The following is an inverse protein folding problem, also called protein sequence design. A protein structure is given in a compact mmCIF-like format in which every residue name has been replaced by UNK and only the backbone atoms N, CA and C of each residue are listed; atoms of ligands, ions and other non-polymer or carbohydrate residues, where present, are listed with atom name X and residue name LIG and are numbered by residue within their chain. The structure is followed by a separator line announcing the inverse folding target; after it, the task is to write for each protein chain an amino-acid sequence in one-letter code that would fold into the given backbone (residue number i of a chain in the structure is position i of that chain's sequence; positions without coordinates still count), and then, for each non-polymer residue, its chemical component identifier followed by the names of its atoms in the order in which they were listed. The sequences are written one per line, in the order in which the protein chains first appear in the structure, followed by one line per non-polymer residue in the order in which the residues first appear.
data_IF_256442550930
#
_entry.id   IF_256442550930
#
_cell.length_a   1.000
_cell.length_b   1.000
_cell.length_c   1.000
_cell.angle_alpha   90.00
_cell.angle_beta   90.00
_cell.angle_gamma   90.00
#
_symmetry.space_group_name_H-M   'P 1'
#
loop_
_entity.id
_entity.type
_entity.pdbx_description
1 polymer ?
#
# COMPACT_ATOMS: atom_id res chain seq x y z
N UNK A 1 -24.79 34.26 34.00
CA UNK A 1 -24.55 35.04 33.50
C UNK A 1 -23.11 34.88 33.06
N UNK A 2 -22.44 34.42 32.00
CA UNK A 2 -22.32 33.83 30.97
C UNK A 2 -22.03 32.64 30.42
N UNK A 3 -22.10 31.86 29.88
CA UNK A 3 -21.33 31.16 28.94
C UNK A 3 -20.68 30.97 27.77
N UNK A 4 -19.64 30.94 27.64
CA UNK A 4 -18.83 31.12 26.08
C UNK A 4 -18.47 29.68 25.72
N UNK A 5 -19.25 28.94 25.60
CA UNK A 5 -18.87 27.94 24.66
C UNK A 5 -18.38 28.06 23.38
N UNK A 6 -17.13 28.61 23.05
CA UNK A 6 -15.91 28.19 21.62
C UNK A 6 -15.64 27.25 21.09
N UNK A 7 -16.76 26.29 20.37
CA UNK A 7 -16.69 25.29 19.96
C UNK A 7 -15.65 25.56 18.90
N UNK A 8 -14.71 24.98 18.58
CA UNK A 8 -13.43 24.84 17.46
C UNK A 8 -13.77 23.45 17.63
N UNK A 9 -14.90 23.73 16.27
CA UNK A 9 -15.03 22.75 15.06
C UNK A 9 -14.28 23.09 13.84
N UNK A 10 -12.94 22.82 13.78
CA UNK A 10 -11.90 22.48 12.98
C UNK A 10 -12.13 20.88 12.20
N UNK A 11 -13.13 20.64 11.98
CA UNK A 11 -13.41 20.20 10.62
C UNK A 11 -12.38 20.59 9.55
N UNK A 12 -10.74 20.46 9.49
CA UNK A 12 -10.34 20.07 8.12
C UNK A 12 -11.04 19.38 7.27
N UNK A 13 -11.92 19.33 6.80
CA UNK A 13 -11.83 18.82 5.40
C UNK A 13 -10.20 19.41 4.88
N UNK A 14 -9.32 18.95 4.56
CA UNK A 14 -8.20 18.92 4.08
C UNK A 14 -8.80 18.48 2.73
N UNK A 15 -9.60 18.71 1.85
CA UNK A 15 -9.21 18.93 0.51
C UNK A 15 -8.20 17.32 0.08
N UNK A 16 -9.09 16.47 -0.01
CA UNK A 16 -8.19 15.41 -0.72
C UNK A 16 -7.67 15.61 -1.99
N UNK A 17 -6.85 16.28 -2.09
CA UNK A 17 -6.29 16.16 -3.61
C UNK A 17 -6.26 14.91 -4.04
N UNK A 18 -6.44 14.90 -5.51
CA UNK A 18 -6.66 13.97 -5.95
C UNK A 18 -5.43 13.10 -5.58
N UNK A 19 -5.40 11.81 -4.67
CA UNK A 19 -5.00 11.10 -4.15
C UNK A 19 -5.15 9.59 -4.93
N UNK A 20 -4.23 8.68 -5.41
CA UNK A 20 -4.21 7.51 -6.13
C UNK A 20 -5.35 6.33 -4.80
N UNK A 21 -5.52 5.61 -5.10
CA UNK A 21 -6.43 4.52 -4.31
C UNK A 21 -5.25 3.51 -3.82
N UNK A 22 -5.50 3.34 -2.44
CA UNK A 22 -4.61 2.67 -1.92
C UNK A 22 -4.39 1.60 -2.34
N UNK A 23 -3.42 0.89 -2.42
CA UNK A 23 -3.03 -0.35 -2.71
C UNK A 23 -3.83 -1.76 -1.93
N UNK A 24 -4.11 -1.52 -0.53
CA UNK A 24 -5.09 -2.22 0.14
C UNK A 24 -5.96 -2.62 -0.45
N UNK A 25 -7.00 -1.68 -1.20
CA UNK A 25 -8.21 -1.62 -1.67
C UNK A 25 -7.72 -2.32 -2.77
N UNK A 26 -7.53 -3.24 -3.37
CA UNK A 26 -6.73 -4.72 -4.27
C UNK A 26 -6.95 -5.31 -3.41
N UNK A 27 -7.20 -5.84 -2.45
CA UNK A 27 -7.27 -6.95 -1.50
C UNK A 27 -8.58 -7.66 -1.73
N UNK A 28 -9.07 -8.60 -2.18
CA UNK A 28 -10.17 -9.46 -2.46
C UNK A 28 -9.71 -10.63 -1.76
N UNK A 29 -10.87 -11.00 -0.95
CA UNK A 29 -10.45 -12.38 0.23
C UNK A 29 -11.02 -13.74 -1.06
N UNK A 30 -11.48 -13.06 -1.90
CA UNK A 30 -12.22 -14.24 -2.87
C UNK A 30 -11.50 -14.79 -3.92
N UNK A 31 -9.90 -14.25 -4.37
CA UNK A 31 -8.63 -14.45 -4.65
C UNK A 31 -8.34 -15.91 -4.62
N UNK A 32 -8.82 -15.86 -3.24
CA UNK A 32 -7.89 -17.28 -2.48
C UNK A 32 -8.50 -18.58 -3.20
N UNK A 33 -9.75 -18.16 -3.47
CA UNK A 33 -10.44 -19.72 -4.57
C UNK A 33 -9.83 -19.60 -6.06
N UNK A 34 -9.47 -18.96 -6.46
CA UNK A 34 -9.43 -18.88 -8.21
C UNK A 34 -7.86 -19.46 -8.15
N UNK A 35 -7.89 -20.49 -9.57
CA UNK A 35 -7.09 -21.09 -9.56
C UNK A 35 -5.15 -20.27 -10.35
N UNK A 36 -4.26 -20.59 -10.46
CA UNK A 36 -3.07 -19.83 -10.39
C UNK A 36 -3.23 -18.93 -12.04
N UNK A 37 -4.09 -19.77 -13.04
CA UNK A 37 -4.17 -18.94 -14.25
C UNK A 37 -5.20 -17.81 -14.36
N UNK A 38 -6.25 -18.01 -13.46
CA UNK A 38 -7.06 -16.72 -13.33
C UNK A 38 -6.42 -15.91 -12.68
N UNK A 39 -5.83 -16.10 -11.23
CA UNK A 39 -4.69 -14.90 -10.68
C UNK A 39 -3.91 -14.35 -11.85
N UNK A 40 -3.18 -15.18 -12.31
CA UNK A 40 -2.26 -14.29 -13.27
C UNK A 40 -3.15 -13.40 -14.08
N UNK A 41 -3.65 -13.90 -14.97
CA UNK A 41 -5.09 -13.13 -15.43
C UNK A 41 -5.53 -11.77 -15.09
N UNK A 42 -6.27 -12.10 -14.20
CA UNK A 42 -6.42 -10.72 -12.99
C UNK A 42 -5.17 -10.00 -12.78
N UNK A 43 -3.75 -10.43 -12.45
CA UNK A 43 -3.14 -9.43 -11.47
C UNK A 43 -2.77 -9.18 -12.78
N UNK A 44 -2.29 -9.00 -14.18
CA UNK A 44 -2.30 -8.89 -15.13
C UNK A 44 -3.03 -7.41 -15.64
N UNK A 45 -4.29 -7.66 -15.82
CA UNK A 45 -5.51 -6.83 -15.95
C UNK A 45 -5.21 -5.84 -14.86
N UNK A 46 -5.58 -6.09 -13.29
CA UNK A 46 -5.26 -5.16 -12.79
C UNK A 46 -3.83 -4.29 -12.58
N UNK A 47 -2.63 -4.96 -13.10
CA UNK A 47 -1.68 -4.15 -13.63
C UNK A 47 -2.00 -2.58 -14.68
N UNK A 48 -2.12 -3.46 -15.81
CA UNK A 48 -2.60 -2.66 -16.98
C UNK A 48 -3.52 -1.22 -16.64
N UNK A 49 -4.71 -1.52 -15.48
CA UNK A 49 -5.45 -0.90 -15.61
C UNK A 49 -5.06 0.68 -14.49
N UNK A 50 -4.41 -0.07 -13.33
CA UNK A 50 -3.20 0.91 -12.37
C UNK A 50 -2.38 2.05 -13.09
N UNK A 51 -1.94 1.04 -14.12
CA UNK A 51 -0.79 2.19 -15.29
C UNK A 51 -1.76 2.71 -15.98
N UNK A 52 -3.14 2.95 -16.50
CA UNK A 52 -3.78 3.96 -17.02
C UNK A 52 -4.19 4.97 -15.72
N UNK A 53 -4.62 4.64 -14.92
CA UNK A 53 -5.45 5.81 -13.55
C UNK A 53 -4.34 6.27 -12.78
N UNK A 54 -3.30 5.57 -12.57
CA UNK A 54 -2.83 6.67 -11.79
C UNK A 54 -1.61 7.76 -12.49
N UNK A 55 -1.99 8.84 -12.46
CA UNK A 55 -1.12 9.64 -12.65
C UNK A 55 -0.41 10.39 -12.04
N UNK A 56 0.58 11.34 -12.95
CA UNK A 56 2.17 12.00 -12.39
C UNK A 56 1.28 12.48 -11.02
N UNK A 57 0.62 13.33 -11.39
CA UNK A 57 0.15 14.65 -10.26
C UNK A 57 -0.02 13.43 -9.18
N UNK A 58 -1.18 12.44 -8.77
CA UNK A 58 -1.38 11.68 -8.00
C UNK A 58 0.09 11.52 -7.02
N UNK A 59 1.15 11.12 -7.97
CA UNK A 59 2.04 10.57 -7.26
C UNK A 59 2.81 11.80 -6.29
N UNK A 60 2.66 13.40 -6.88
CA UNK A 60 2.99 14.46 -6.37
C UNK A 60 2.65 14.77 -5.51
N UNK A 61 0.96 14.45 -5.00
CA UNK A 61 0.39 14.90 -4.28
C UNK A 61 0.04 13.97 -3.25
N UNK A 62 0.79 12.58 -3.29
CA UNK A 62 0.63 11.71 -2.76
C UNK A 62 1.92 11.42 -1.72
N UNK A 63 3.48 12.10 -2.71
CA UNK A 63 4.55 12.69 -2.17
C UNK A 63 4.67 13.63 -0.90
N UNK A 64 3.77 15.31 -1.40
CA UNK A 64 3.10 15.93 -0.70
C UNK A 64 2.76 16.01 0.47
N UNK A 65 1.48 14.60 0.72
CA UNK A 65 0.30 14.89 1.53
C UNK A 65 1.30 14.14 2.99
N UNK A 66 2.05 13.28 2.39
CA UNK A 66 2.77 12.42 3.22
C UNK A 66 4.36 12.78 3.78
N UNK A 67 4.69 13.57 3.20
CA UNK A 67 5.96 14.19 3.94
C UNK A 67 6.38 14.36 5.35
N UNK A 68 5.10 14.61 6.28
CA UNK A 68 5.56 14.32 7.36
C UNK A 68 5.87 12.76 8.07
N UNK A 69 4.97 11.93 7.08
CA UNK A 69 5.47 10.25 7.06
C UNK A 69 4.95 9.76 8.40
N UNK A 70 5.28 9.14 9.68
CA UNK A 70 4.70 8.69 10.88
C UNK A 70 3.71 9.75 11.21
N UNK A 71 3.90 11.08 11.35
CA UNK A 71 2.97 11.45 11.59
C UNK A 71 1.48 12.15 10.58
N UNK A 72 1.58 11.21 9.36
CA UNK A 72 0.61 11.90 8.43
C UNK A 72 -0.30 10.46 8.57
N UNK A 73 -1.60 10.23 8.74
CA UNK A 73 -2.08 9.36 8.70
C UNK A 73 -2.42 8.71 7.15
N UNK A 74 -2.73 9.36 6.11
CA UNK A 74 -2.43 9.17 4.66
C UNK A 74 -1.44 8.29 4.36
N UNK A 75 0.18 8.72 4.79
CA UNK A 75 0.84 7.95 4.66
C UNK A 75 1.46 5.97 4.97
N UNK A 76 0.51 5.79 6.11
CA UNK A 76 0.24 4.84 6.73
C UNK A 76 -0.76 4.39 6.24
N UNK A 77 -1.75 4.63 5.79
CA UNK A 77 -3.24 4.21 4.79
C UNK A 77 -1.64 3.71 3.27
N UNK A 78 -1.56 4.30 2.60
CA UNK A 78 -1.10 4.33 1.33
C UNK A 78 0.69 3.12 1.37
N UNK A 79 0.73 3.21 2.66
CA UNK A 79 2.01 1.90 3.25
C UNK A 79 1.63 0.67 3.23
N UNK A 80 0.55 0.85 3.27
CA UNK A 80 -0.12 -0.95 4.01
C UNK A 80 -0.52 -1.35 1.82
N UNK A 81 -0.07 -2.73 1.93
CA UNK A 81 0.18 -3.57 1.08
C UNK A 81 1.43 -2.93 -0.06
N UNK A 82 2.32 -2.41 0.47
CA UNK A 82 3.68 -1.94 0.05
C UNK A 82 4.58 -2.92 0.08
N UNK A 83 5.29 -3.31 -1.25
CA UNK A 83 6.80 -3.52 -0.22
C UNK A 83 7.99 -2.53 -0.30
N UNK A 84 7.58 -1.94 0.75
CA UNK A 84 8.63 -0.66 1.38
C UNK A 84 10.58 -1.16 1.17
N UNK A 85 10.99 0.03 0.89
CA UNK A 85 12.54 -0.17 1.04
C UNK A 85 12.71 -1.11 2.17
N UNK A 86 12.01 -0.45 3.36
CA UNK A 86 12.66 -1.43 4.68
C UNK A 86 11.93 -2.87 4.76
N UNK A 87 10.73 -3.37 4.10
CA UNK A 87 10.39 -4.31 3.76
C UNK A 87 11.48 -5.37 2.64
N UNK A 88 12.11 -4.55 1.73
CA UNK A 88 12.83 -5.16 0.71
C UNK A 88 14.18 -5.36 1.66
N UNK A 89 14.83 -4.32 2.19
CA UNK A 89 15.87 -5.22 3.02
C UNK A 89 15.83 -6.03 4.05
N UNK A 90 14.67 -5.95 4.82
CA UNK A 90 14.76 -6.95 5.86
C UNK A 90 14.10 -8.12 4.81
N UNK A 91 13.81 -8.71 4.03
CA UNK A 91 13.72 -9.75 2.85
C UNK A 91 15.08 -10.13 2.14
N UNK A 92 16.06 -9.19 1.93
CA UNK A 92 16.79 -9.53 1.63
C UNK A 92 17.97 -9.61 2.40
N UNK A 93 18.00 -9.25 3.79
CA UNK A 93 18.93 -9.47 4.51
C UNK A 93 18.97 -10.72 5.52
N UNK A 94 17.70 -11.36 5.77
CA UNK A 94 17.40 -12.41 6.14
C UNK A 94 18.02 -13.62 5.79
N UNK A 95 18.76 -13.92 6.72
CA UNK A 95 19.46 -15.56 6.64
C UNK A 95 18.40 -16.19 7.14
N UNK A 96 18.26 -17.20 6.18
CA UNK A 96 16.49 -17.95 6.66
C UNK A 96 17.16 -19.42 7.85
N UNK A 97 18.04 -19.14 8.15
CA UNK A 97 18.46 -19.96 9.25
C UNK A 97 17.79 -19.04 10.75
N UNK A 98 17.43 -18.06 10.87
CA UNK A 98 17.07 -17.23 11.53
C UNK A 98 15.34 -16.57 11.50
N UNK A 99 15.12 -16.97 10.52
CA UNK A 99 13.96 -16.18 9.85
C UNK A 99 12.46 -16.38 10.90
N UNK A 100 11.84 -15.29 11.45
CA UNK A 100 10.65 -15.85 12.20
C UNK A 100 9.71 -16.34 11.15
N UNK A 101 8.84 -17.30 10.79
CA UNK A 101 8.54 -18.29 9.90
C UNK A 101 7.09 -17.18 8.84
N UNK A 102 6.66 -15.80 9.57
CA UNK A 102 5.84 -14.87 8.75
C UNK A 102 6.25 -14.71 7.73
N UNK A 103 7.93 -14.24 7.76
CA UNK A 103 8.60 -13.27 7.02
C UNK A 103 9.03 -14.11 6.01
N UNK A 104 9.07 -15.23 6.19
CA UNK A 104 9.26 -16.64 4.79
C UNK A 104 8.22 -16.88 3.92
N UNK A 105 6.91 -16.58 4.40
CA UNK A 105 5.57 -16.61 3.46
C UNK A 105 5.51 -15.41 2.55
N UNK A 106 6.20 -14.48 3.13
CA UNK A 106 6.69 -12.65 2.62
C UNK A 106 7.41 -13.14 0.94
N UNK A 107 8.40 -13.72 1.68
CA UNK A 107 9.70 -13.68 1.12
C UNK A 107 9.24 -14.71 -0.12
N UNK A 108 8.91 -16.05 -0.21
CA UNK A 108 8.75 -16.80 -1.28
C UNK A 108 7.24 -16.01 -1.92
N UNK A 109 6.90 -15.40 -1.83
CA UNK A 109 5.37 -15.18 -2.96
C UNK A 109 6.52 -13.77 -3.97
N UNK A 110 7.44 -13.18 -3.46
CA UNK A 110 8.48 -12.11 -3.96
C UNK A 110 9.23 -13.19 -4.96
N UNK A 111 9.88 -14.08 -3.90
CA UNK A 111 11.00 -15.09 -4.88
C UNK A 111 10.58 -15.63 -5.88
N UNK A 112 9.63 -16.77 -5.63
CA UNK A 112 8.78 -17.58 -6.63
C UNK A 112 8.77 -17.01 -8.06
N UNK A 113 8.18 -15.82 -8.52
CA UNK A 113 8.82 -15.33 -9.40
C UNK A 113 10.07 -14.81 -10.18
N UNK A 114 11.27 -15.31 -9.41
CA UNK A 114 12.74 -14.94 -9.86
C UNK A 114 13.09 -16.28 -10.51
N UNK A 115 12.39 -17.35 -10.28
CA UNK A 115 12.91 -18.73 -10.53
C UNK A 115 12.21 -19.62 -11.90
N UNK A 116 12.50 -18.86 -13.13
CA UNK A 116 11.82 -18.93 -14.44
C UNK A 116 12.31 -18.44 -15.39
N UNK A 117 13.74 -17.86 -15.25
CA UNK A 117 14.28 -17.54 -16.10
C UNK A 117 15.82 -18.68 -16.22
#
# INVERSE_FOLDING_TARGET
MDCSDTGSASESDMETGDLPAPLVALYDADLRCLCQNELQERSEETFERLGKELTNEQCVNLELTTKKQAHSQAWHTHRTGRITSTTLHRVCTVVTENAKTNLVKQTNHILGHRRME
#
